data_IF_422754114820
#
_entry.id   IF_422754114820
#
_cell.length_a   1.000
_cell.length_b   1.000
_cell.length_c   1.000
_cell.angle_alpha   90.00
_cell.angle_beta   90.00
_cell.angle_gamma   90.00
#
_symmetry.space_group_name_H-M   'P 1'
#
loop_
_entity.id
_entity.type
_entity.pdbx_description
1 polymer ?
#
# COMPACT_ATOMS: atom_id res chain seq x y z
N UNK A 1 2.06 32.96 -1.19
CA UNK A 1 2.77 31.98 -1.80
C UNK A 1 3.54 30.64 -1.24
N UNK A 2 4.33 30.81 -0.10
CA UNK A 2 5.34 29.94 0.53
C UNK A 2 4.17 28.94 1.51
N UNK A 3 3.04 29.03 1.81
CA UNK A 3 2.51 27.86 2.30
C UNK A 3 2.52 26.60 1.47
N UNK A 4 2.47 26.87 -0.02
CA UNK A 4 2.20 25.38 -0.31
C UNK A 4 3.32 24.97 -0.89
N UNK A 5 4.06 24.71 -0.66
CA UNK A 5 5.61 24.61 -1.28
C UNK A 5 6.16 23.60 0.10
N UNK A 6 5.70 24.14 0.98
CA UNK A 6 6.36 24.22 2.35
C UNK A 6 6.69 22.59 2.90
N UNK A 7 5.33 21.53 2.77
CA UNK A 7 5.22 20.40 2.92
C UNK A 7 5.85 19.75 2.02
N UNK A 8 6.58 20.14 0.78
CA UNK A 8 7.51 19.38 -0.54
C UNK A 8 8.67 19.39 -0.50
N UNK A 9 9.19 21.07 0.27
CA UNK A 9 10.61 21.22 0.55
C UNK A 9 10.51 20.10 1.87
N UNK A 10 9.84 20.18 2.90
CA UNK A 10 10.32 19.62 3.91
C UNK A 10 10.54 17.85 4.15
N UNK A 11 9.54 17.81 2.93
CA UNK A 11 9.64 15.72 2.61
C UNK A 11 11.25 15.58 1.46
N UNK A 12 11.22 16.64 0.78
CA UNK A 12 12.55 16.91 0.16
C UNK A 12 13.66 17.10 1.51
N UNK A 13 13.95 18.10 1.99
CA UNK A 13 15.12 18.24 2.75
C UNK A 13 15.17 16.73 4.08
N UNK A 14 14.16 16.38 4.54
CA UNK A 14 13.87 15.02 5.23
C UNK A 14 14.57 13.84 4.32
N UNK A 15 13.81 13.48 3.24
CA UNK A 15 14.29 12.56 2.64
C UNK A 15 15.85 12.42 2.29
N UNK A 16 16.68 13.68 1.70
CA UNK A 16 17.84 14.18 1.46
C UNK A 16 18.80 13.62 2.58
N UNK A 17 18.49 14.17 3.81
CA UNK A 17 18.79 14.36 5.48
C UNK A 17 18.81 12.91 5.75
N UNK A 18 18.28 12.15 5.58
CA UNK A 18 18.01 10.89 5.86
C UNK A 18 18.95 9.83 5.14
N UNK A 19 18.87 9.99 3.87
CA UNK A 19 19.48 9.28 2.71
C UNK A 19 21.26 9.61 3.07
N UNK A 20 21.72 11.23 3.49
CA UNK A 20 22.76 11.54 3.95
C UNK A 20 23.17 10.67 5.21
N UNK A 21 22.23 10.57 5.74
CA UNK A 21 22.64 10.27 7.23
C UNK A 21 22.77 8.85 7.21
N UNK A 22 22.53 7.98 6.61
CA UNK A 22 22.00 6.31 6.08
C UNK A 22 23.86 6.44 5.22
N UNK A 23 24.03 6.90 4.14
CA UNK A 23 24.96 7.21 3.55
C UNK A 23 26.39 7.59 4.91
N UNK A 24 26.34 8.39 5.98
CA UNK A 24 27.09 8.56 6.81
C UNK A 24 27.90 7.41 7.64
N UNK A 25 26.77 6.26 7.74
CA UNK A 25 27.16 5.40 8.66
C UNK A 25 27.04 4.14 7.84
N UNK A 26 27.08 4.02 6.65
CA UNK A 26 27.33 3.09 6.07
C UNK A 26 28.72 2.62 5.16
N UNK A 27 29.45 1.55 5.49
CA UNK A 27 30.83 1.60 4.59
C UNK A 27 29.96 0.79 3.11
N UNK A 28 29.82 1.82 1.70
CA UNK A 28 29.55 1.02 0.52
C UNK A 28 30.36 0.50 0.00
N UNK A 29 31.71 0.62 0.32
CA UNK A 29 32.99 -0.71 0.29
C UNK A 29 32.25 -1.97 0.56
N UNK A 30 32.02 -2.22 2.05
CA UNK A 30 32.09 -2.90 2.70
C UNK A 30 30.14 -3.82 2.40
N UNK A 31 29.93 -3.06 2.17
CA UNK A 31 28.06 -3.09 1.84
C UNK A 31 28.35 -4.09 -0.07
N UNK A 32 29.30 -3.39 -0.65
CA UNK A 32 29.52 -3.86 -1.94
C UNK A 32 29.82 -5.29 -2.51
N UNK A 33 31.27 -5.88 -1.08
CA UNK A 33 31.86 -6.72 -1.39
C UNK A 33 30.61 -7.63 -0.83
N UNK A 34 29.63 -8.03 0.62
CA UNK A 34 28.40 -8.34 0.54
C UNK A 34 27.94 -8.81 -0.26
N UNK A 35 27.35 -7.81 -1.23
CA UNK A 35 27.03 -8.01 -2.20
C UNK A 35 27.27 -8.89 -3.39
N UNK A 36 28.58 -9.35 -3.37
CA UNK A 36 29.28 -10.40 -4.16
C UNK A 36 28.79 -11.61 -3.68
N UNK A 37 28.52 -12.00 -2.41
CA UNK A 37 28.49 -12.90 -1.97
C UNK A 37 27.28 -13.94 -1.34
N UNK A 38 25.83 -13.08 -2.51
CA UNK A 38 24.81 -13.32 -1.97
C UNK A 38 24.82 -15.02 -2.94
N UNK A 39 23.76 -15.68 -2.39
CA UNK A 39 23.57 -16.99 -3.01
C UNK A 39 22.54 -16.77 -3.73
N UNK A 40 23.14 -17.11 -5.68
CA UNK A 40 22.38 -16.55 -6.27
C UNK A 40 20.40 -17.50 -6.26
N UNK A 41 20.91 -18.73 -5.34
CA UNK A 41 19.05 -19.17 -5.07
C UNK A 41 18.66 -18.60 -4.43
N UNK A 42 18.96 -17.54 -3.13
CA UNK A 42 18.34 -16.61 -2.73
C UNK A 42 17.56 -15.30 -3.45
N UNK A 43 18.76 -14.60 -4.35
CA UNK A 43 18.05 -14.00 -5.76
C UNK A 43 17.18 -14.46 -6.46
N UNK A 44 16.91 -15.90 -6.56
CA UNK A 44 15.87 -15.99 -7.33
C UNK A 44 14.90 -16.30 -6.33
N UNK A 45 15.03 -16.64 -5.47
CA UNK A 45 13.38 -17.09 -4.77
C UNK A 45 13.24 -15.64 -4.49
N UNK A 46 13.73 -14.89 -4.27
CA UNK A 46 13.09 -13.33 -3.88
C UNK A 46 12.56 -12.96 -5.36
N UNK A 47 13.10 -12.86 -6.18
CA UNK A 47 12.61 -12.64 -7.77
C UNK A 47 11.18 -13.57 -7.86
N UNK A 48 11.23 -14.55 -7.39
CA UNK A 48 9.69 -15.56 -7.74
C UNK A 48 9.25 -15.23 -6.63
N UNK A 49 9.40 -14.76 -5.34
CA UNK A 49 8.21 -14.47 -4.17
C UNK A 49 7.76 -12.51 -4.62
N UNK A 50 8.74 -12.23 -5.79
CA UNK A 50 7.91 -10.90 -5.97
C UNK A 50 6.94 -10.75 -7.22
N UNK A 51 7.08 -11.99 -7.67
CA UNK A 51 5.67 -12.29 -8.75
C UNK A 51 4.90 -12.95 -8.03
N UNK A 52 4.70 -13.67 -7.24
CA UNK A 52 3.27 -14.03 -6.62
C UNK A 52 3.05 -13.16 -5.54
N UNK A 53 4.34 -12.31 -4.93
CA UNK A 53 3.10 -10.99 -4.97
C UNK A 53 2.24 -9.89 -5.54
N UNK A 54 2.87 -9.78 -7.01
CA UNK A 54 2.38 -9.29 -8.02
C UNK A 54 1.10 -10.35 -8.28
N UNK A 55 1.20 -11.26 -8.16
CA UNK A 55 -0.28 -12.23 -8.66
C UNK A 55 -0.98 -12.72 -7.81
N UNK A 56 -0.47 -12.39 -6.33
CA UNK A 56 -1.60 -12.54 -5.16
C UNK A 56 -2.50 -11.09 -5.24
N UNK A 57 -1.58 -9.81 -5.47
CA UNK A 57 -2.61 -8.65 -5.53
C UNK A 57 -3.49 -8.10 -6.58
N UNK A 58 -3.22 -8.76 -7.60
CA UNK A 58 -3.67 -8.60 -8.77
C UNK A 58 -4.91 -9.85 -8.96
N UNK A 59 -5.08 -10.73 -8.33
CA UNK A 59 -5.98 -11.85 -8.47
C UNK A 59 -6.99 -10.93 -7.14
N UNK A 60 -6.36 -10.51 -6.09
CA UNK A 60 -7.16 -10.01 -4.79
C UNK A 60 -7.89 -8.42 -5.62
N UNK A 61 -7.41 -7.83 -6.37
CA UNK A 61 -7.94 -6.88 -7.11
C UNK A 61 -9.08 -7.02 -8.29
N UNK A 62 -8.89 -8.27 -8.63
CA UNK A 62 -9.90 -9.03 -9.77
C UNK A 62 -11.32 -9.76 -8.63
N UNK A 63 -11.08 -9.63 -7.53
CA UNK A 63 -12.19 -10.13 -6.76
C UNK A 63 -12.81 -8.88 -6.85
N UNK A 64 -12.49 -7.88 -6.54
CA UNK A 64 -13.18 -6.40 -5.60
C UNK A 64 -13.67 -5.82 -7.40
N UNK A 65 -13.70 -5.82 -8.42
CA UNK A 65 -13.58 -5.89 -9.54
C UNK A 65 -14.81 -6.67 -9.95
N UNK A 66 -14.71 -7.71 -10.12
CA UNK A 66 -16.03 -8.89 -10.10
C UNK A 66 -17.41 -8.49 -9.30
N UNK A 67 -16.78 -8.16 -8.07
CA UNK A 67 -18.18 -7.93 -7.07
C UNK A 67 -18.24 -6.50 -7.66
N UNK A 68 -18.11 -5.36 -8.23
CA UNK A 68 -18.34 -3.96 -8.80
C UNK A 68 -18.85 -5.11 -10.82
N UNK A 69 -18.89 -5.72 -10.83
CA UNK A 69 -19.54 -6.09 -11.82
C UNK A 69 -18.95 -5.62 -13.13
N UNK A 70 -17.52 -5.28 -12.70
CA UNK A 70 -16.71 -5.12 -13.79
C UNK A 70 -16.22 -5.91 -15.09
N UNK A 71 -16.16 -5.90 -16.50
CA UNK A 71 -15.77 -7.19 -17.52
C UNK A 71 -14.49 -6.92 -17.60
N UNK A 72 -13.70 -7.43 -16.60
CA UNK A 72 -12.44 -7.88 -16.15
C UNK A 72 -11.85 -9.02 -16.49
N UNK A 73 -11.18 -9.62 -17.33
CA UNK A 73 -10.78 -11.36 -17.29
C UNK A 73 -9.87 -11.29 -16.27
N UNK A 74 -9.16 -12.11 -15.20
CA UNK A 74 -7.88 -12.06 -14.61
C UNK A 74 -6.67 -11.92 -14.88
N UNK A 75 -6.43 -12.20 -16.45
CA UNK A 75 -5.22 -11.60 -16.58
C UNK A 75 -5.37 -10.11 -17.24
N UNK A 76 -6.27 -9.09 -17.77
CA UNK A 76 -6.42 -7.88 -17.94
C UNK A 76 -6.45 -7.26 -16.75
N UNK A 77 -6.51 -7.72 -15.73
CA UNK A 77 -6.20 -7.13 -13.93
C UNK A 77 -5.07 -7.48 -13.88
N UNK A 78 -4.27 -8.69 -13.76
CA UNK A 78 -3.10 -8.98 -13.96
C UNK A 78 -1.76 -8.07 -14.48
N UNK A 79 -2.06 -7.76 -16.10
CA UNK A 79 -1.50 -7.03 -16.35
C UNK A 79 -1.73 -5.60 -15.99
N UNK A 80 -3.04 -4.86 -16.11
CA UNK A 80 -3.01 -3.34 -14.86
C UNK A 80 -2.18 -3.27 -13.92
N UNK A 81 -2.72 -4.52 -12.78
CA UNK A 81 -1.93 -4.20 -11.66
C UNK A 81 -0.41 -4.48 -12.04
N UNK A 82 0.16 -4.81 -12.51
CA UNK A 82 1.38 -4.83 -12.80
C UNK A 82 2.13 -3.48 -13.40
N UNK A 83 1.06 -3.14 -14.36
CA UNK A 83 1.75 -1.58 -15.04
C UNK A 83 1.39 -0.38 -13.89
N UNK A 84 0.49 -1.02 -12.62
CA UNK A 84 0.16 -0.20 -11.84
C UNK A 84 1.38 -0.04 -10.51
N UNK A 85 1.92 -1.48 -10.46
CA UNK A 85 3.13 -1.48 -9.80
C UNK A 85 4.63 -0.60 -10.26
N UNK A 86 4.62 -0.67 -11.87
CA UNK A 86 5.56 -0.26 -12.14
C UNK A 86 5.79 1.40 -12.21
N UNK A 87 4.08 1.94 -12.34
CA UNK A 87 3.98 3.22 -12.16
C UNK A 87 4.18 3.82 -10.51
N UNK A 88 3.92 3.03 -9.62
CA UNK A 88 4.12 3.05 -8.04
C UNK A 88 5.60 3.54 -7.67
N UNK A 89 6.79 2.54 -8.60
CA UNK A 89 8.24 2.54 -8.22
C UNK A 89 8.77 3.60 -9.16
N UNK A 90 8.06 4.09 -10.24
CA UNK A 90 8.83 5.10 -11.54
C UNK A 90 8.72 6.46 -10.74
N UNK A 91 7.23 6.75 -10.50
CA UNK A 91 6.72 8.28 -10.64
C UNK A 91 6.70 8.76 -8.35
N UNK A 92 6.91 9.70 -8.21
CA UNK A 92 7.52 10.34 -7.31
C UNK A 92 5.95 10.89 -6.65
N UNK A 93 5.49 9.57 -5.69
CA UNK A 93 3.81 9.55 -5.47
C UNK A 93 2.96 8.50 -5.08
N UNK A 94 2.48 7.61 -4.01
CA UNK A 94 2.09 6.73 -4.25
C UNK A 94 0.29 6.53 -5.24
N UNK A 95 -0.50 7.96 -5.86
CA UNK A 95 -1.00 8.83 -6.27
C UNK A 95 -0.76 7.55 -7.65
N UNK A 96 0.57 7.48 -8.42
CA UNK A 96 0.40 7.29 -10.18
C UNK A 96 0.20 5.88 -10.02
N UNK A 97 0.26 4.93 -9.51
CA UNK A 97 0.28 3.46 -9.67
C UNK A 97 -1.45 3.25 -9.69
N UNK A 98 -2.02 3.96 -8.40
CA UNK A 98 -3.05 3.96 -8.25
C UNK A 98 -4.09 4.69 -9.40
N UNK A 99 -3.78 5.41 -9.97
CA UNK A 99 -4.58 6.52 -11.27
C UNK A 99 -4.42 5.37 -12.13
N UNK A 100 -3.54 5.12 -12.65
CA UNK A 100 -3.76 3.96 -13.60
C UNK A 100 -4.80 2.89 -13.65
N UNK A 101 -4.50 2.48 -12.79
CA UNK A 101 -5.89 1.13 -12.05
C UNK A 101 -7.40 1.90 -12.12
N UNK A 102 -7.20 3.00 -11.48
CA UNK A 102 -8.93 3.55 -11.72
C UNK A 102 -8.87 4.48 -13.15
N UNK A 103 -7.94 4.92 -13.97
CA UNK A 103 -8.12 5.33 -15.46
C UNK A 103 -8.37 4.12 -16.31
N UNK A 104 -7.89 2.60 -15.72
CA UNK A 104 -7.98 1.55 -17.12
C UNK A 104 -9.20 0.43 -16.45
N UNK A 105 -9.53 0.71 -15.56
CA UNK A 105 -11.17 0.52 -14.80
C UNK A 105 -12.01 1.26 -15.21
N UNK A 106 -11.94 2.34 -15.60
CA UNK A 106 -13.02 3.10 -16.13
C UNK A 106 -13.33 3.13 -17.30
N UNK A 107 -12.01 2.53 -18.19
CA UNK A 107 -12.23 2.70 -19.93
C UNK A 107 -13.01 1.18 -19.91
N UNK A 108 -12.83 0.27 -19.11
CA UNK A 108 -13.42 -0.98 -19.24
C UNK A 108 -14.96 -0.75 -19.05
N UNK A 109 -15.59 0.36 -18.71
CA UNK A 109 -16.75 0.63 -18.68
C UNK A 109 -17.66 0.15 -17.48
N UNK A 110 -16.31 0.79 -16.04
CA UNK A 110 -16.89 0.87 -14.88
C UNK A 110 -17.17 2.64 -14.59
N UNK A 111 -18.12 3.28 -13.72
CA UNK A 111 -18.53 4.68 -13.67
C UNK A 111 -16.97 5.32 -12.66
N UNK A 112 -16.51 6.89 -12.76
CA UNK A 112 -15.63 6.74 -11.73
C UNK A 112 -15.20 6.63 -10.31
N UNK A 113 -16.72 6.58 -9.89
CA UNK A 113 -17.08 6.43 -8.33
C UNK A 113 -16.82 4.80 -8.19
N UNK A 114 -17.48 4.10 -9.29
CA UNK A 114 -16.80 2.54 -8.63
C UNK A 114 -15.46 2.24 -9.45
N UNK A 115 -14.66 3.35 -9.93
CA UNK A 115 -12.88 2.32 -10.52
C UNK A 115 -12.48 3.43 -9.06
N UNK A 116 -12.33 4.27 -8.29
CA UNK A 116 -12.29 4.69 -7.62
C UNK A 116 -12.71 3.69 -6.23
N UNK A 117 -13.41 3.37 -5.90
CA UNK A 117 -14.16 2.37 -5.08
C UNK A 117 -13.03 0.87 -5.34
N UNK A 118 -13.15 0.87 -6.05
CA UNK A 118 -12.13 -0.49 -6.88
C UNK A 118 -11.00 -0.76 -5.74
N UNK A 119 -10.53 0.14 -5.60
CA UNK A 119 -8.91 1.24 -5.33
C UNK A 119 -8.91 1.03 -4.15
N UNK A 120 -9.70 2.21 -3.67
CA UNK A 120 -10.13 2.09 -1.91
C UNK A 120 -10.11 0.69 -1.24
N UNK A 121 -11.08 0.06 -1.61
CA UNK A 121 -11.57 -1.46 -1.12
C UNK A 121 -9.92 -2.20 -0.97
N UNK A 122 -9.35 -2.22 -1.90
CA UNK A 122 -8.32 -3.13 -2.30
C UNK A 122 -7.12 -2.72 -1.15
N UNK A 123 -6.98 -1.16 -1.09
CA UNK A 123 -6.01 -0.46 0.23
C UNK A 123 -7.12 -0.69 1.56
N UNK A 124 -8.05 -0.58 1.68
CA UNK A 124 -8.89 -1.05 2.56
C UNK A 124 -8.49 -2.84 3.16
N UNK A 125 -8.27 -3.22 2.45
CA UNK A 125 -7.89 -5.16 2.39
C UNK A 125 -6.85 -5.18 2.92
N UNK A 126 -6.03 -4.06 2.15
CA UNK A 126 -4.68 -4.55 2.55
C UNK A 126 -4.42 -3.85 3.76
N UNK A 127 -5.09 -3.18 4.21
CA UNK A 127 -4.73 -2.54 5.75
C UNK A 127 -5.08 -3.57 6.85
N UNK A 128 -6.41 -3.89 6.06
CA UNK A 128 -7.11 -4.74 7.46
C UNK A 128 -6.28 -6.04 7.51
N UNK A 129 -5.80 -6.72 6.22
CA UNK A 129 -5.00 -8.05 5.94
C UNK A 129 -3.19 -7.99 6.74
N UNK A 130 -3.01 -6.48 6.68
CA UNK A 130 -1.90 -6.22 7.64
C UNK A 130 -1.91 -5.80 8.90
N UNK A 131 -3.07 -5.53 9.57
CA UNK A 131 -3.27 -5.04 10.91
C UNK A 131 -3.63 -6.65 11.30
N UNK A 132 -4.60 -7.52 11.20
CA UNK A 132 -4.77 -8.93 11.50
C UNK A 132 -3.23 -9.38 11.30
N UNK A 133 -2.61 -9.62 10.44
CA UNK A 133 -1.17 -10.09 10.59
C UNK A 133 -0.18 -9.91 11.57
N UNK A 134 0.27 -8.54 12.11
CA UNK A 134 0.57 -7.83 13.37
C UNK A 134 -0.55 -8.49 14.12
N UNK A 135 -1.72 -8.51 14.51
CA UNK A 135 -2.22 -8.92 15.75
C UNK A 135 -2.23 -10.27 15.65
N UNK A 136 -2.32 -11.50 14.95
CA UNK A 136 -1.38 -12.51 15.04
C UNK A 136 -0.26 -12.91 15.52
N UNK A 137 0.33 -12.20 14.71
CA UNK A 137 2.30 -12.44 15.10
C UNK A 137 2.91 -12.07 16.40
N UNK A 138 1.94 -10.88 16.94
CA UNK A 138 2.55 -10.16 17.94
C UNK A 138 2.96 -11.14 19.33
N UNK A 139 1.87 -12.17 19.45
CA UNK A 139 2.31 -12.99 20.42
C UNK A 139 3.38 -13.86 20.32
N UNK A 140 3.92 -14.05 19.60
CA UNK A 140 4.96 -14.95 18.93
C UNK A 140 6.13 -14.16 19.48
N UNK A 141 6.44 -12.95 19.09
CA UNK A 141 6.93 -11.67 18.82
C UNK A 141 7.41 -11.62 20.59
N UNK A 142 6.38 -11.51 21.14
CA UNK A 142 6.62 -11.03 22.70
C UNK A 142 7.25 -12.45 23.29
N UNK A 143 7.07 -13.71 23.49
CA UNK A 143 7.41 -14.62 23.42
C UNK A 143 8.80 -15.15 23.16
N UNK A 144 9.44 -14.26 21.96
CA UNK A 144 10.87 -14.90 21.72
C UNK A 144 11.60 -13.45 22.41
N UNK A 145 11.23 -12.18 22.52
CA UNK A 145 11.77 -11.20 22.96
C UNK A 145 11.34 -10.44 24.01
N UNK A 146 10.83 -10.62 24.90
CA UNK A 146 10.08 -10.29 26.35
C UNK A 146 10.48 -8.59 26.89
N UNK A 147 12.02 -8.41 26.68
CA UNK A 147 12.33 -7.27 27.17
C UNK A 147 12.63 -6.02 25.91
N UNK A 148 12.00 -5.89 25.14
CA UNK A 148 11.84 -4.92 24.07
C UNK A 148 11.35 -3.59 24.60
N UNK A 149 11.89 -2.57 24.09
CA UNK A 149 11.26 -1.47 25.10
C UNK A 149 10.11 -1.20 23.97
N UNK A 150 9.15 -0.80 24.35
CA UNK A 150 7.94 -0.73 23.97
C UNK A 150 7.25 -1.40 23.38
N UNK A 151 6.98 -3.02 24.31
CA UNK A 151 6.15 -3.58 23.67
C UNK A 151 4.62 -3.59 23.34
N UNK A 152 4.16 -2.34 24.28
CA UNK A 152 3.03 -1.32 24.32
C UNK A 152 2.44 -1.07 22.97
N UNK A 153 3.50 -0.69 22.14
CA UNK A 153 3.06 -0.09 20.60
C UNK A 153 2.56 -0.87 19.78
N UNK A 154 3.11 -1.92 19.58
CA UNK A 154 2.18 -3.26 18.38
C UNK A 154 0.87 -2.82 18.76
N UNK A 155 0.50 -3.68 20.44
CA UNK A 155 -1.16 -3.62 20.20
C UNK A 155 -1.66 -2.61 20.40
N UNK A 156 -1.24 -1.23 20.80
CA UNK A 156 -1.68 -0.20 20.54
C UNK A 156 -1.94 0.25 19.03
N UNK A 157 -1.17 -0.26 18.05
CA UNK A 157 -1.33 0.31 16.71
C UNK A 157 -2.36 -0.86 16.33
N UNK A 158 -2.23 -1.50 16.34
CA UNK A 158 -3.41 -2.74 16.17
C UNK A 158 -4.53 -2.67 16.47
N UNK A 159 -4.89 -2.12 17.70
CA UNK A 159 -6.11 -1.33 17.91
C UNK A 159 -6.61 -0.19 17.22
N UNK A 160 -5.63 0.43 17.30
CA UNK A 160 -6.22 2.05 16.18
C UNK A 160 -5.96 1.35 14.69
N UNK A 161 -5.35 0.66 14.37
CA UNK A 161 -5.91 -0.24 13.17
C UNK A 161 -7.33 -0.61 13.10
N UNK A 162 -7.70 -1.22 14.12
CA UNK A 162 -9.10 -1.95 14.02
C UNK A 162 -10.11 -1.08 14.17
N UNK A 163 -10.22 -0.38 15.15
CA UNK A 163 -11.03 1.49 15.43
C UNK A 163 -10.91 2.11 14.15
N UNK A 164 -9.86 2.46 13.58
CA UNK A 164 -9.57 3.36 12.26
C UNK A 164 -10.44 1.75 11.19
N UNK A 165 -10.44 1.15 11.19
CA UNK A 165 -10.90 0.50 10.13
C UNK A 165 -12.53 0.17 10.04
N UNK A 166 -13.20 0.15 11.53
CA UNK A 166 -14.22 -0.12 12.29
C UNK A 166 -15.18 1.47 11.95
N UNK A 167 -14.39 2.42 12.00
CA UNK A 167 -15.10 3.84 11.86
C UNK A 167 -15.09 3.73 10.68
N UNK A 168 -14.67 3.86 9.41
CA UNK A 168 -14.57 3.70 8.15
C UNK A 168 -15.75 3.13 7.62
N UNK A 169 -15.64 1.84 7.89
CA UNK A 169 -17.00 0.76 7.63
C UNK A 169 -18.12 1.74 7.94
N UNK A 170 -17.76 2.23 9.20
CA UNK A 170 -19.63 2.66 9.83
C UNK A 170 -19.40 4.03 9.12
N UNK A 171 -19.00 5.25 8.17
CA UNK A 171 -18.49 6.20 7.65
C UNK A 171 -19.68 5.26 6.09
N UNK A 172 -19.39 4.52 6.06
CA UNK A 172 -20.03 3.79 4.74
C UNK A 172 -21.59 3.34 5.01
N UNK A 173 -21.78 3.20 6.03
CA UNK A 173 -23.04 2.79 7.02
C UNK A 173 -24.07 3.94 7.14
N UNK A 174 -23.23 5.50 6.96
CA UNK A 174 -24.28 6.53 6.84
C UNK A 174 -25.49 6.45 6.20
N UNK A 175 -26.28 6.71 6.79
CA UNK A 175 -27.25 6.66 5.71
C UNK A 175 -27.06 7.96 4.64
N UNK A 176 -27.13 8.06 3.33
CA UNK A 176 -27.47 8.96 2.06
C UNK A 176 -28.33 10.02 2.49
N UNK A 177 -29.02 10.36 3.18
CA UNK A 177 -29.64 11.85 4.02
C UNK A 177 -28.67 12.45 3.88
N UNK A 178 -27.13 12.72 4.37
CA UNK A 178 -25.95 13.48 3.97
C UNK A 178 -25.65 13.79 2.42
N UNK A 179 -26.01 13.40 1.49
CA UNK A 179 -25.95 13.58 -0.29
C UNK A 179 -26.41 15.22 -0.65
N UNK A 180 -27.58 15.41 0.64
CA UNK A 180 -28.08 16.56 0.01
C UNK A 180 -26.94 18.24 0.59
N UNK A 181 -26.30 17.75 1.07
CA UNK A 181 -25.09 19.00 0.71
C UNK A 181 -24.39 18.88 -0.13
N UNK A 182 -23.93 19.74 -1.04
CA UNK A 182 -24.09 20.45 -2.28
C UNK A 182 -22.34 20.12 -2.55
N UNK A 183 -21.64 19.63 -1.67
CA UNK A 183 -19.86 19.55 -1.10
C UNK A 183 -19.72 18.35 -2.70
N UNK A 184 -20.21 17.23 -2.77
CA UNK A 184 -20.01 16.28 -3.93
C UNK A 184 -20.32 16.22 -5.62
N UNK A 185 -20.30 17.47 -6.07
CA UNK A 185 -19.86 18.01 -7.31
C UNK A 185 -18.80 18.76 -7.64
N UNK A 186 -17.64 18.20 -7.64
CA UNK A 186 -16.38 18.38 -8.16
C UNK A 186 -16.01 17.54 -9.24
#
# INVERSE_FOLDING_TARGET
MVKRWLPWVLKGVLSVGLIWFVFGKVDLASAWAQAKTLDPMMLVATLVLGVIQVLVGAFRWWIVLRALKAAFTATQAFIVYYIGVFFAIVLPGAVGGDAVRMWKARRSGLSLAASVNSVMLERIATVLGLVLLVAATQPLLLARAPNIPGTWVFPLLSVLGVLGILFLSVLDRLPASLHHMRVVRG
#
